data_IF_868263720239
#
_entry.id   IF_868263720239
#
_cell.length_a   1.000
_cell.length_b   1.000
_cell.length_c   1.000
_cell.angle_alpha   90.00
_cell.angle_beta   90.00
_cell.angle_gamma   90.00
#
_symmetry.space_group_name_H-M   'P 1'
#
loop_
_entity.id
_entity.type
_entity.pdbx_description
1 polymer ?
#
# COMPACT_ATOMS: atom_id res chain seq x y z
N UNK A 1 -16.28 14.58 5.10
CA UNK A 1 -16.87 13.39 4.10
C UNK A 1 -15.12 12.87 3.69
N UNK A 2 -14.95 11.69 3.98
CA UNK A 2 -13.82 11.45 3.58
C UNK A 2 -13.23 10.38 2.42
N UNK A 3 -12.86 11.66 1.49
CA UNK A 3 -12.67 11.09 0.62
C UNK A 3 -11.29 9.37 0.74
N UNK A 4 -12.00 8.72 -0.33
CA UNK A 4 -10.75 7.22 0.40
C UNK A 4 -9.71 7.92 -0.66
N UNK A 5 -8.68 7.84 0.14
CA UNK A 5 -7.28 8.01 -0.31
C UNK A 5 -6.78 6.89 -0.94
N UNK A 6 -6.50 6.69 -2.66
CA UNK A 6 -6.01 5.76 -3.48
C UNK A 6 -4.58 6.37 -2.90
N UNK A 7 -3.79 5.65 -1.80
CA UNK A 7 -2.73 5.81 -1.74
C UNK A 7 -2.22 4.60 -2.74
N UNK A 8 -1.78 5.05 -3.66
CA UNK A 8 -0.35 3.83 -4.85
C UNK A 8 1.09 4.52 -3.83
N UNK A 9 1.65 3.02 -3.48
CA UNK A 9 3.26 3.26 -3.47
C UNK A 9 3.58 2.62 -4.41
N UNK A 10 4.50 3.76 -4.88
CA UNK A 10 5.67 3.53 -6.30
C UNK A 10 6.79 3.45 -5.73
N UNK A 11 7.58 2.32 -5.89
CA UNK A 11 8.76 2.08 -5.59
C UNK A 11 9.70 2.51 -6.60
N UNK A 12 10.80 3.60 -6.40
CA UNK A 12 11.87 4.14 -7.09
C UNK A 12 12.38 2.97 -8.09
N UNK A 13 12.87 3.23 -9.35
CA UNK A 13 13.02 1.78 -10.12
C UNK A 13 14.46 1.69 -10.04
N UNK A 14 14.26 0.26 -9.50
CA UNK A 14 16.30 -0.48 -9.84
C UNK A 14 16.12 -2.11 -10.11
N UNK A 15 15.81 -2.00 -11.02
CA UNK A 15 15.75 -3.14 -12.04
C UNK A 15 16.43 -4.25 -11.37
N UNK A 16 16.04 -5.74 -11.00
CA UNK A 16 16.97 -6.90 -11.03
C UNK A 16 15.38 -7.81 -11.72
N UNK A 17 15.46 -8.94 -12.46
CA UNK A 17 15.00 -9.66 -13.47
C UNK A 17 14.72 -11.15 -12.91
N UNK A 18 13.17 -11.48 -12.58
CA UNK A 18 12.64 -12.73 -12.08
C UNK A 18 12.58 -13.42 -13.35
N UNK A 19 13.23 -14.56 -13.38
CA UNK A 19 12.64 -15.18 -14.51
C UNK A 19 11.48 -16.01 -14.42
N UNK A 20 10.23 -16.08 -15.63
CA UNK A 20 9.06 -16.48 -15.58
C UNK A 20 9.47 -18.22 -15.52
N UNK A 21 9.27 -19.02 -14.60
CA UNK A 21 8.74 -20.48 -14.33
C UNK A 21 7.63 -20.33 -14.34
N UNK A 22 6.51 -20.64 -15.62
CA UNK A 22 5.02 -20.36 -16.01
C UNK A 22 5.04 -21.86 -15.13
N UNK A 23 3.54 -22.21 -14.37
CA UNK A 23 3.00 -23.45 -14.02
C UNK A 23 2.16 -23.90 -15.17
N UNK A 24 2.03 -25.56 -15.69
CA UNK A 24 1.49 -26.06 -16.13
C UNK A 24 0.02 -25.95 -16.05
N UNK A 25 -0.83 -26.43 -17.16
CA UNK A 25 -2.61 -26.34 -17.11
C UNK A 25 -3.00 -27.26 -16.50
N UNK A 26 -3.82 -26.67 -15.51
CA UNK A 26 -4.75 -27.72 -14.35
C UNK A 26 -5.48 -27.38 -14.49
N UNK A 27 -6.82 -28.72 -15.47
CA UNK A 27 -7.91 -29.10 -16.01
C UNK A 27 -9.13 -29.49 -14.69
N UNK A 28 -9.28 -28.29 -14.11
CA UNK A 28 -9.93 -28.38 -12.98
C UNK A 28 -10.34 -26.95 -12.35
N UNK A 29 -10.96 -26.35 -13.06
CA UNK A 29 -11.75 -24.57 -12.43
C UNK A 29 -12.27 -25.32 -11.35
N UNK A 30 -12.10 -24.87 -10.03
CA UNK A 30 -12.95 -24.32 -8.88
C UNK A 30 -13.67 -23.23 -8.99
N UNK A 31 -15.11 -24.16 -8.62
CA UNK A 31 -16.40 -22.61 -8.00
C UNK A 31 -15.89 -21.63 -7.71
N UNK A 32 -17.04 -20.69 -8.13
CA UNK A 32 -16.49 -18.95 -7.99
C UNK A 32 -16.32 -18.99 -7.00
N UNK A 33 -15.09 -18.12 -6.63
CA UNK A 33 -14.50 -17.70 -5.58
C UNK A 33 -15.63 -16.76 -4.64
N UNK A 34 -15.16 -16.70 -3.43
CA UNK A 34 -16.31 -15.99 -2.74
C UNK A 34 -16.21 -14.26 -3.21
N UNK A 35 -17.13 -13.30 -3.02
CA UNK A 35 -17.52 -12.04 -3.63
C UNK A 35 -16.46 -11.22 -3.16
N UNK A 36 -15.38 -11.37 -2.59
CA UNK A 36 -14.11 -10.44 -2.36
C UNK A 36 -13.27 -10.86 -2.83
N UNK A 37 -12.84 -11.50 -3.82
CA UNK A 37 -12.26 -12.03 -4.64
C UNK A 37 -11.51 -11.36 -5.18
N UNK A 38 -10.44 -11.34 -4.41
CA UNK A 38 -9.58 -9.63 -4.50
C UNK A 38 -8.85 -9.51 -5.89
N UNK A 39 -9.84 -8.59 -6.72
CA UNK A 39 -9.49 -8.24 -8.08
C UNK A 39 -7.91 -7.86 -7.84
N UNK A 40 -7.59 -9.09 -9.07
CA UNK A 40 -5.71 -8.87 -9.20
C UNK A 40 -5.25 -7.79 -9.71
N UNK A 41 -4.84 -6.65 -8.76
CA UNK A 41 -4.32 -5.19 -8.69
C UNK A 41 -3.27 -5.70 -9.74
N UNK A 42 -3.01 -4.90 -10.59
CA UNK A 42 -1.33 -4.87 -11.49
C UNK A 42 0.06 -4.58 -10.51
N UNK A 43 -0.65 -4.38 -8.96
CA UNK A 43 0.09 -4.22 -8.70
C UNK A 43 0.26 -5.24 -7.42
N UNK A 44 1.06 -5.76 -6.86
CA UNK A 44 1.20 -6.26 -5.62
C UNK A 44 0.80 -5.97 -4.44
N UNK A 45 0.59 -7.29 -3.45
CA UNK A 45 -0.21 -6.52 -2.18
C UNK A 45 1.03 -6.00 -1.36
N UNK A 46 0.76 -5.40 -0.52
CA UNK A 46 1.89 -4.31 0.31
C UNK A 46 0.92 -4.90 2.03
N UNK A 47 1.83 -6.38 2.53
CA UNK A 47 0.61 -6.70 4.02
C UNK A 47 0.80 -5.97 5.17
N UNK A 48 -0.08 -5.27 5.98
CA UNK A 48 0.24 -4.86 6.56
C UNK A 48 0.46 -5.32 8.25
N UNK A 49 1.52 -4.79 9.23
CA UNK A 49 1.98 -5.73 9.40
C UNK A 49 1.62 -5.27 11.39
N UNK A 50 1.65 -5.67 12.63
CA UNK A 50 1.46 -5.11 13.62
C UNK A 50 2.56 -3.82 14.33
N UNK A 51 3.95 -3.98 13.50
CA UNK A 51 4.64 -2.96 13.45
C UNK A 51 4.34 -1.93 13.19
N UNK A 52 3.68 -1.75 11.39
CA UNK A 52 3.00 -0.22 11.42
C UNK A 52 1.99 0.18 12.50
N UNK A 53 1.79 -0.53 12.57
CA UNK A 53 0.73 -0.01 14.17
C UNK A 53 1.34 0.63 15.12
N UNK A 54 2.29 0.06 15.50
CA UNK A 54 3.18 0.56 16.72
C UNK A 54 3.42 2.12 16.02
N UNK A 55 4.10 1.72 15.07
CA UNK A 55 4.87 3.20 14.50
C UNK A 55 3.96 4.12 14.09
N UNK A 56 2.58 4.07 13.31
CA UNK A 56 1.72 4.78 13.51
C UNK A 56 1.00 5.44 14.73
N UNK A 57 0.89 4.68 15.87
CA UNK A 57 0.83 5.22 17.23
C UNK A 57 1.69 6.08 17.74
N UNK A 58 2.84 6.50 17.31
CA UNK A 58 3.90 7.31 17.77
C UNK A 58 4.12 8.51 17.03
N UNK A 59 3.39 8.49 15.50
CA UNK A 59 3.53 9.98 14.45
C UNK A 59 2.84 10.64 16.00
N UNK A 60 3.39 12.05 15.29
CA UNK A 60 3.14 13.28 15.80
C UNK A 60 1.54 13.34 15.62
N UNK A 61 0.47 14.03 16.14
CA UNK A 61 -0.55 13.91 16.09
C UNK A 61 -1.22 15.45 14.53
N UNK A 62 -0.48 15.11 13.46
CA UNK A 62 -0.65 16.15 13.37
C UNK A 62 -2.21 15.72 12.45
N UNK A 63 -2.68 14.79 12.08
CA UNK A 63 -3.46 14.18 11.10
C UNK A 63 -4.09 12.80 12.05
N UNK A 64 -5.76 12.51 12.33
CA UNK A 64 -6.49 12.01 12.71
C UNK A 64 -7.06 10.80 12.22
N UNK A 65 -7.02 10.81 11.16
CA UNK A 65 -7.54 9.54 10.47
C UNK A 65 -6.44 8.53 10.80
N UNK A 66 -7.03 7.17 11.74
CA UNK A 66 -5.57 6.20 12.23
C UNK A 66 -4.88 5.14 10.49
N UNK A 67 -6.07 5.23 9.71
CA UNK A 67 -5.66 4.62 8.49
C UNK A 67 -4.81 5.92 7.65
N UNK A 68 -4.65 6.66 7.79
CA UNK A 68 -3.64 7.49 6.90
C UNK A 68 -2.16 7.68 7.45
N UNK A 69 -2.71 7.29 9.11
CA UNK A 69 -1.65 7.06 10.04
C UNK A 69 -0.40 5.79 9.68
N UNK A 70 -1.49 4.59 9.79
CA UNK A 70 -0.93 3.44 9.24
C UNK A 70 -0.24 3.76 7.94
N UNK A 71 -0.81 4.16 6.30
CA UNK A 71 -0.23 4.36 5.28
C UNK A 71 1.10 5.35 5.96
N UNK A 72 1.24 6.32 6.54
CA UNK A 72 2.28 6.97 6.49
C UNK A 72 3.58 5.82 7.29
N UNK A 73 3.04 5.27 8.48
CA UNK A 73 3.92 4.42 8.96
C UNK A 73 4.27 3.16 7.95
N UNK A 74 3.89 2.63 7.46
CA UNK A 74 3.84 1.77 6.17
C UNK A 74 4.46 2.32 5.40
N UNK A 75 4.50 3.87 4.26
CA UNK A 75 5.34 3.75 3.53
C UNK A 75 6.81 4.39 3.85
N UNK A 76 6.44 5.06 5.20
CA UNK A 76 8.12 4.74 6.07
C UNK A 76 8.83 3.76 6.55
N UNK A 77 8.53 2.84 6.64
CA UNK A 77 8.94 1.47 7.03
C UNK A 77 10.02 1.03 5.59
N UNK A 78 8.90 1.06 4.28
CA UNK A 78 9.43 0.34 3.20
C UNK A 78 10.13 1.20 2.49
N UNK A 79 10.40 2.35 2.74
CA UNK A 79 10.47 4.04 1.75
C UNK A 79 9.82 4.11 0.32
N UNK A 80 8.63 4.16 0.90
CA UNK A 80 7.96 4.62 -0.28
C UNK A 80 7.01 5.64 -0.45
N UNK A 81 6.66 5.98 -2.24
CA UNK A 81 5.99 7.96 -1.81
C UNK A 81 5.09 7.28 -1.85
N UNK A 82 4.36 7.99 -0.89
CA UNK A 82 2.15 8.64 -0.70
C UNK A 82 1.98 9.36 -2.04
N UNK A 83 1.15 9.10 -2.64
CA UNK A 83 0.61 9.19 -3.95
C UNK A 83 -0.66 10.27 -2.96
N UNK A 84 -1.21 11.39 -2.95
CA UNK A 84 -2.41 11.75 -1.87
C UNK A 84 -2.57 12.99 -2.64
N UNK A 85 -3.92 13.28 -2.62
CA UNK A 85 -4.49 14.95 -1.97
C UNK A 85 -4.10 15.85 -0.54
N UNK A 86 -4.19 14.71 0.23
CA UNK A 86 -3.98 15.26 1.46
C UNK A 86 -3.65 16.08 1.92
N UNK A 87 -3.62 18.16 2.25
CA UNK A 87 -2.44 18.69 2.46
C UNK A 87 -1.75 18.47 4.09
N UNK A 88 -2.69 17.39 4.29
CA UNK A 88 -1.67 17.31 5.78
C UNK A 88 -0.37 16.26 5.68
N UNK A 89 -0.47 15.32 4.94
CA UNK A 89 0.47 14.00 4.92
C UNK A 89 1.99 14.61 4.96
N UNK A 90 2.14 15.76 4.03
CA UNK A 90 3.61 16.44 3.65
C UNK A 90 3.77 16.48 4.98
N UNK A 91 3.65 17.06 6.38
CA UNK A 91 3.85 17.50 7.64
C UNK A 91 4.56 16.40 8.04
N UNK A 92 4.14 15.25 7.41
CA UNK A 92 5.48 14.15 8.07
C UNK A 92 6.30 13.72 7.39
N UNK A 93 7.63 13.32 8.14
CA UNK A 93 8.76 12.71 7.16
C UNK A 93 8.48 11.62 6.64
N UNK A 94 8.04 12.03 5.10
CA UNK A 94 7.85 10.98 4.35
C UNK A 94 7.78 11.04 2.98
N UNK A 95 8.02 10.93 2.02
CA UNK A 95 7.85 11.35 0.33
C UNK A 95 6.54 11.64 -0.15
N UNK A 96 6.20 12.48 -0.51
CA UNK A 96 4.94 12.77 -1.19
C UNK A 96 4.86 12.89 -3.17
N UNK A 97 4.31 12.12 -3.77
CA UNK A 97 3.32 12.66 -4.94
C UNK A 97 2.17 13.36 -4.86
N UNK A 98 1.63 14.73 -5.42
CA UNK A 98 0.87 15.15 -5.25
C UNK A 98 -0.30 14.77 -6.61
N UNK A 99 -1.20 14.41 -6.22
CA UNK A 99 -2.64 14.23 -7.49
C UNK A 99 -4.34 15.57 -7.64
#
# INVERSE_FOLDING_TARGET
MSGIAEVIAVRGAAQHGVSAQGPASDPGRPAAGPPYARRRLAFPSLPVTAAHGVRAGRLPLVHEDPFDRLLIAQAQAHRLALVTRNALIPQYDVTVVRV
#
